data_IF_261619566915
#
_entry.id   IF_261619566915
#
_cell.length_a   1.000
_cell.length_b   1.000
_cell.length_c   1.000
_cell.angle_alpha   90.00
_cell.angle_beta   90.00
_cell.angle_gamma   90.00
#
_symmetry.space_group_name_H-M   'P 1'
#
loop_
_entity.id
_entity.type
_entity.pdbx_description
1 polymer ?
#
# COMPACT_ATOMS: atom_id res chain seq x y z
N UNK A 1 -2.07 7.24 18.30
CA UNK A 1 -1.38 5.96 17.22
C UNK A 1 -2.48 5.19 16.37
N UNK A 2 -2.53 4.75 15.47
CA UNK A 2 -3.42 4.27 14.71
C UNK A 2 -3.67 2.36 14.90
N UNK A 3 -4.66 1.81 14.72
CA UNK A 3 -4.56 0.17 14.83
C UNK A 3 -5.56 -0.20 14.13
N UNK A 4 -4.90 -1.43 13.64
CA UNK A 4 -5.73 -1.77 12.27
C UNK A 4 -6.59 -3.10 12.90
N UNK A 5 -7.71 -3.32 12.57
CA UNK A 5 -8.75 -3.87 12.70
C UNK A 5 -9.27 -4.56 12.03
N UNK A 6 -8.88 -6.26 11.52
CA UNK A 6 -9.43 -6.87 10.44
C UNK A 6 -10.91 -6.91 10.97
N UNK A 7 -12.31 -6.92 10.03
CA UNK A 7 -13.20 -7.20 10.40
C UNK A 7 -13.66 -9.12 10.77
N UNK A 8 -14.12 -9.50 11.51
CA UNK A 8 -14.24 -10.89 11.06
C UNK A 8 -15.40 -11.49 10.62
N UNK A 9 -16.29 -10.56 9.94
CA UNK A 9 -17.71 -11.05 9.79
C UNK A 9 -18.00 -11.06 8.13
N UNK A 10 -16.83 -10.61 7.55
CA UNK A 10 -17.19 -10.64 6.14
C UNK A 10 -15.62 -11.28 5.03
N UNK A 11 -15.84 -11.77 4.31
CA UNK A 11 -14.68 -12.23 3.29
C UNK A 11 -14.07 -10.84 2.82
N UNK A 12 -12.67 -10.46 3.01
CA UNK A 12 -12.30 -9.53 2.47
C UNK A 12 -12.27 -8.96 1.04
N UNK A 13 -13.16 -7.57 0.66
CA UNK A 13 -13.39 -7.45 -0.75
C UNK A 13 -11.48 -7.33 -1.12
N UNK A 14 -11.72 -7.35 -2.21
CA UNK A 14 -10.65 -7.18 -2.91
C UNK A 14 -10.26 -6.07 -4.12
N UNK A 15 -9.78 -5.27 -4.13
CA UNK A 15 -9.92 -4.38 -5.09
C UNK A 15 -8.66 -3.97 -6.44
N UNK A 16 -8.98 -3.19 -7.44
CA UNK A 16 -8.11 -2.93 -7.85
C UNK A 16 -7.51 -1.20 -7.77
N UNK A 17 -6.47 -0.77 -7.00
CA UNK A 17 -6.20 1.22 -6.87
C UNK A 17 -5.79 1.52 -8.25
N UNK A 18 -6.40 2.92 -8.65
CA UNK A 18 -5.74 3.29 -10.14
C UNK A 18 -5.25 4.74 -9.53
N UNK A 19 -3.74 5.07 -10.12
CA UNK A 19 -2.85 5.74 -9.29
C UNK A 19 -3.33 7.13 -10.92
N UNK A 20 -4.43 8.32 -10.77
CA UNK A 20 -4.35 9.06 -11.46
C UNK A 20 -3.06 10.06 -11.96
N UNK A 21 -3.29 10.42 -13.30
CA UNK A 21 -2.40 11.10 -13.16
C UNK A 21 -3.15 13.08 -13.23
N UNK A 22 -3.75 13.16 -12.40
CA UNK A 22 -5.08 14.00 -12.03
C UNK A 22 -5.87 13.93 -10.80
N UNK A 23 -6.25 15.15 -10.22
CA UNK A 23 -6.50 15.42 -9.06
C UNK A 23 -8.25 15.40 -9.08
N UNK A 24 -8.99 14.23 -8.33
CA UNK A 24 -10.46 14.57 -8.28
C UNK A 24 -10.58 15.18 -7.20
N UNK A 25 -11.62 16.43 -7.27
CA UNK A 25 -11.94 17.13 -6.03
C UNK A 25 -12.94 15.97 -5.24
N UNK A 26 -13.69 15.34 -5.97
CA UNK A 26 -15.30 14.48 -5.33
C UNK A 26 -14.52 13.24 -4.58
N UNK A 27 -14.56 13.21 -3.18
CA UNK A 27 -14.12 12.03 -2.41
C UNK A 27 -15.63 11.40 -2.26
N UNK A 28 -15.76 10.33 -2.70
CA UNK A 28 -17.02 9.51 -2.05
C UNK A 28 -17.21 8.60 -3.12
N UNK A 29 -17.86 7.48 -2.99
CA UNK A 29 -18.45 6.22 -3.70
C UNK A 29 -19.29 6.64 -4.54
N UNK A 30 -18.88 6.03 -6.05
CA UNK A 30 -19.57 6.87 -7.17
C UNK A 30 -19.49 5.14 -8.09
N UNK A 31 -21.19 4.73 -8.98
CA UNK A 31 -20.87 4.00 -9.72
C UNK A 31 -20.63 4.49 -10.89
N UNK A 32 -19.29 3.86 -11.34
CA UNK A 32 -19.04 4.08 -12.92
C UNK A 32 -19.40 2.69 -13.65
N UNK A 33 -20.05 3.03 -14.61
CA UNK A 33 -20.21 1.69 -15.77
C UNK A 33 -19.17 1.62 -16.40
N UNK A 34 -18.67 0.37 -16.56
CA UNK A 34 -17.59 -0.33 -17.71
C UNK A 34 -17.53 0.96 -18.68
N UNK A 35 -18.39 1.31 -19.45
CA UNK A 35 -18.00 2.23 -20.58
C UNK A 35 -17.49 3.79 -20.58
N UNK A 36 -17.40 3.93 -18.86
CA UNK A 36 -16.39 5.48 -18.56
C UNK A 36 -15.20 4.71 -18.16
N UNK A 37 -15.20 3.80 -17.26
CA UNK A 37 -13.96 2.37 -17.06
C UNK A 37 -13.92 1.34 -17.54
N UNK A 38 -13.14 0.82 -18.21
CA UNK A 38 -12.56 -0.05 -18.51
C UNK A 38 -11.27 -0.45 -19.18
N UNK A 39 -10.39 -0.63 -18.35
CA UNK A 39 -8.54 -0.31 -18.87
C UNK A 39 -8.51 -2.22 -19.76
N UNK A 40 -8.17 -1.41 -20.47
CA UNK A 40 -8.19 -2.55 -22.13
C UNK A 40 -6.39 -2.76 -21.49
N UNK A 41 -6.05 -4.29 -21.53
CA UNK A 41 -4.74 -4.93 -22.38
C UNK A 41 -4.15 -4.14 -23.35
N UNK A 42 -2.83 -3.31 -23.39
CA UNK A 42 -2.42 -2.82 -24.28
C UNK A 42 -1.77 -4.04 -25.45
N UNK A 43 -2.25 -4.93 -26.58
CA UNK A 43 -2.22 -5.37 -27.16
C UNK A 43 -1.43 -5.39 -28.46
N UNK A 44 -0.39 -4.21 -28.74
CA UNK A 44 0.56 -3.48 -29.19
C UNK A 44 0.94 -4.33 -30.43
N UNK A 45 -0.13 -5.17 -31.70
CA UNK A 45 0.71 -5.18 -32.44
C UNK A 45 1.06 -4.30 -33.82
N UNK A 46 2.23 -3.73 -33.70
CA UNK A 46 2.86 -2.11 -34.16
C UNK A 46 2.70 -2.43 -35.67
N UNK A 47 1.17 -2.23 -36.10
CA UNK A 47 0.44 -1.54 -36.95
C UNK A 47 1.22 -0.25 -37.46
N UNK A 48 1.84 -0.11 -38.74
CA UNK A 48 2.83 1.02 -39.61
C UNK A 48 3.31 1.71 -38.87
N UNK A 49 5.00 1.49 -38.96
CA UNK A 49 5.16 1.19 -40.79
C UNK A 49 6.46 1.15 -40.46
N UNK A 50 7.04 -0.19 -40.96
CA UNK A 50 8.32 -0.53 -41.73
C UNK A 50 8.48 -1.88 -41.93
N UNK A 51 8.31 -1.87 -43.47
CA UNK A 51 8.73 -3.47 -43.84
C UNK A 51 10.00 -4.38 -42.92
N UNK A 52 9.19 -5.42 -42.79
CA UNK A 52 10.82 -6.49 -42.68
C UNK A 52 10.51 -7.06 -41.44
N UNK A 53 10.31 -8.43 -41.07
CA UNK A 53 11.61 -8.76 -40.16
C UNK A 53 11.54 -9.16 -38.65
N UNK A 54 10.31 -9.78 -38.00
CA UNK A 54 11.26 -11.20 -36.63
C UNK A 54 10.71 -10.87 -35.39
N UNK A 55 10.05 -12.03 -35.36
CA UNK A 55 10.51 -12.26 -34.03
C UNK A 55 10.90 -11.78 -32.35
N UNK A 56 9.57 -11.70 -31.95
CA UNK A 56 10.15 -12.09 -30.53
C UNK A 56 8.52 -11.69 -29.57
N UNK A 57 8.19 -13.38 -29.62
CA UNK A 57 6.66 -13.20 -28.37
C UNK A 57 7.67 -12.67 -27.12
N UNK A 58 7.75 -11.86 -26.76
CA UNK A 58 8.00 -10.73 -25.17
C UNK A 58 6.53 -11.04 -24.35
N UNK A 59 6.35 -11.35 -23.05
CA UNK A 59 5.63 -11.83 -22.16
C UNK A 59 4.47 -10.48 -22.13
N UNK A 60 3.26 -11.56 -21.78
CA UNK A 60 2.27 -10.59 -21.59
C UNK A 60 2.58 -9.37 -21.18
N UNK A 61 2.32 -7.81 -22.03
CA UNK A 61 2.66 -6.67 -21.25
C UNK A 61 1.67 -6.19 -20.27
N UNK A 62 2.57 -5.65 -19.10
CA UNK A 62 1.70 -5.32 -18.00
C UNK A 62 0.81 -4.27 -18.13
N UNK A 63 1.12 -3.63 -19.59
CA UNK A 63 0.70 -2.39 -20.06
C UNK A 63 -1.14 -2.23 -20.27
N UNK A 64 -1.61 -0.97 -19.65
CA UNK A 64 -3.05 -1.24 -19.91
C UNK A 64 -3.41 0.18 -20.48
N UNK A 65 -4.38 0.47 -21.04
CA UNK A 65 -4.69 1.68 -22.39
C UNK A 65 -6.37 2.43 -21.51
N UNK A 66 -6.70 3.24 -21.13
CA UNK A 66 -7.71 3.84 -20.54
C UNK A 66 -7.80 5.21 -21.18
N UNK A 67 -9.42 5.90 -21.49
CA UNK A 67 -9.66 7.01 -21.11
C UNK A 67 -10.22 7.65 -19.97
N UNK A 68 -9.76 8.72 -19.94
CA UNK A 68 -10.43 9.24 -18.62
C UNK A 68 -10.44 11.02 -19.09
N UNK A 69 -11.79 11.27 -18.68
CA UNK A 69 -11.82 13.04 -19.46
C UNK A 69 -11.84 13.77 -20.67
N UNK A 70 -11.85 12.64 -21.90
CA UNK A 70 -11.01 12.58 -23.57
C UNK A 70 -9.95 12.45 -23.31
N UNK A 71 -8.87 12.10 -22.38
CA UNK A 71 -7.68 12.40 -22.11
C UNK A 71 -7.33 10.47 -22.86
N UNK A 72 -6.02 10.11 -23.17
CA UNK A 72 -5.73 8.64 -23.13
C UNK A 72 -4.65 8.71 -22.07
N UNK A 73 -5.26 7.67 -21.29
CA UNK A 73 -4.07 6.87 -19.97
C UNK A 73 -3.34 5.79 -20.52
N UNK A 74 -2.11 5.72 -20.23
CA UNK A 74 -1.24 4.41 -20.77
C UNK A 74 -1.08 4.40 -19.28
N UNK A 75 -0.94 3.09 -18.50
CA UNK A 75 -0.77 2.65 -17.43
C UNK A 75 0.00 1.38 -17.11
N UNK A 76 0.56 1.04 -16.16
CA UNK A 76 1.41 -0.16 -15.92
C UNK A 76 0.81 -0.57 -14.63
N UNK A 77 0.42 -1.70 -14.22
CA UNK A 77 -0.25 -2.43 -13.39
C UNK A 77 1.05 -3.47 -12.95
N UNK A 78 1.34 -3.09 -11.80
CA UNK A 78 2.53 -3.55 -10.67
C UNK A 78 1.80 -4.48 -9.60
N UNK A 79 2.50 -5.56 -9.33
CA UNK A 79 2.27 -6.68 -8.48
C UNK A 79 2.79 -6.10 -7.02
N UNK A 80 2.57 -6.15 -5.97
CA UNK A 80 2.85 -5.82 -4.60
C UNK A 80 4.15 -7.41 -4.39
N UNK A 81 5.14 -7.09 -3.44
CA UNK A 81 5.99 -8.27 -3.61
C UNK A 81 5.10 -9.78 -3.19
N UNK A 82 5.90 -10.48 -3.10
CA UNK A 82 4.90 -11.82 -2.41
C UNK A 82 4.20 -12.01 -0.84
N UNK A 83 5.62 -11.03 -0.04
CA UNK A 83 5.46 -11.10 1.06
C UNK A 83 4.47 -10.30 1.85
N UNK A 84 3.70 -9.20 0.82
CA UNK A 84 3.15 -8.34 1.14
C UNK A 84 1.54 -8.15 1.24
N UNK A 85 0.78 -7.40 1.91
CA UNK A 85 -0.58 -7.84 1.11
C UNK A 85 -1.32 -5.94 1.43
N UNK A 86 -1.50 -5.29 -0.21
CA UNK A 86 -2.02 -4.22 0.59
C UNK A 86 -3.58 -3.84 0.61
N UNK A 87 -3.65 -2.92 2.00
CA UNK A 87 -4.98 -2.56 2.62
C UNK A 87 -5.74 -1.66 2.20
N UNK A 88 -7.09 -1.33 2.41
CA UNK A 88 -7.53 -0.13 2.47
C UNK A 88 -8.30 0.14 3.62
N UNK A 89 -8.06 0.95 4.30
CA UNK A 89 -8.79 0.85 5.83
C UNK A 89 -9.32 2.55 5.39
N UNK A 90 -10.14 2.42 6.37
CA UNK A 90 -10.89 3.98 6.99
C UNK A 90 -10.81 3.99 8.82
N UNK A 91 -10.39 5.24 8.48
CA UNK A 91 -10.13 5.92 10.13
C UNK A 91 -11.49 5.98 10.87
N UNK A 92 -11.34 5.13 11.98
CA UNK A 92 -12.99 5.66 12.88
C UNK A 92 -12.47 6.14 14.10
N UNK A 93 -13.36 6.57 14.77
CA UNK A 93 -13.29 7.56 15.60
C UNK A 93 -13.57 6.51 17.20
N UNK A 94 -13.29 5.64 16.90
CA UNK A 94 -13.56 4.35 17.77
C UNK A 94 -11.61 4.13 18.28
N UNK A 95 -11.94 4.29 19.75
CA UNK A 95 -10.68 4.14 20.21
C UNK A 95 -10.21 3.00 21.34
N UNK A 96 -9.28 2.56 21.25
CA UNK A 96 -8.49 0.94 21.97
C UNK A 96 -8.27 1.69 23.17
N UNK A 97 -9.24 1.05 23.94
CA UNK A 97 -9.41 1.43 25.99
C UNK A 97 -7.58 1.00 25.98
N UNK A 98 -6.11 1.74 26.29
CA UNK A 98 -5.40 0.88 26.67
C UNK A 98 -5.71 0.74 28.32
N UNK A 99 -5.19 -0.25 28.92
CA UNK A 99 -5.78 -0.87 30.32
C UNK A 99 -4.76 0.27 31.02
N UNK A 100 -5.42 1.45 31.81
CA UNK A 100 -4.30 2.39 32.79
C UNK A 100 -3.51 0.52 33.55
N UNK A 101 -2.48 0.88 33.74
CA UNK A 101 -1.79 0.89 34.77
C UNK A 101 -1.55 1.29 35.74
N UNK A 102 -3.17 1.13 36.54
CA UNK A 102 -2.64 1.82 38.10
C UNK A 102 -1.88 0.95 39.09
N UNK A 103 -0.59 1.83 38.89
CA UNK A 103 0.20 1.16 39.71
C UNK A 103 -0.17 1.70 40.84
N UNK A 104 -1.59 0.88 41.61
CA UNK A 104 -1.76 1.44 43.04
C UNK A 104 -0.51 0.30 44.26
N UNK A 105 0.31 1.78 44.52
CA UNK A 105 1.49 1.10 45.27
C UNK A 105 1.07 2.02 46.39
N UNK A 106 0.27 0.83 47.20
CA UNK A 106 0.02 1.66 48.43
C UNK A 106 1.66 1.05 49.30
N UNK A 107 2.86 2.47 49.43
CA UNK A 107 3.71 2.43 50.23
C UNK A 107 3.16 3.11 51.23
N UNK A 108 3.80 2.52 52.70
CA UNK A 108 3.78 3.74 53.57
C UNK A 108 4.24 4.73 53.52
N UNK A 109 4.19 5.74 54.20
CA UNK A 109 5.00 6.76 54.27
C UNK A 109 5.94 6.47 55.03
N UNK A 110 7.63 6.51 54.45
CA UNK A 110 8.90 6.49 55.28
C UNK A 110 9.64 6.91 54.11
N UNK A 111 11.12 7.61 54.00
CA UNK A 111 12.30 8.20 54.17
C UNK A 111 12.32 8.49 52.63
N UNK A 112 13.38 9.33 52.83
CA UNK A 112 13.34 11.05 51.84
C UNK A 112 13.58 11.12 50.56
N UNK A 113 13.12 12.00 50.15
CA UNK A 113 13.90 13.20 48.99
C UNK A 113 15.09 12.01 47.75
N UNK A 114 14.00 11.97 46.55
CA UNK A 114 14.59 12.69 44.40
C UNK A 114 13.30 13.31 44.39
N UNK A 115 13.43 14.40 44.11
CA UNK A 115 12.62 15.05 42.75
C UNK A 115 12.68 14.44 41.61
N UNK A 116 12.31 13.36 41.84
CA UNK A 116 12.13 12.66 39.94
C UNK A 116 10.57 13.41 39.26
N UNK A 117 10.52 14.61 38.95
CA UNK A 117 9.53 14.92 37.95
C UNK A 117 9.44 13.63 37.08
N UNK A 118 8.25 12.67 37.15
CA UNK A 118 8.02 11.85 36.88
C UNK A 118 7.29 12.61 35.07
N UNK A 119 8.11 13.16 34.23
CA UNK A 119 7.39 13.39 33.40
C UNK A 119 6.15 12.40 32.97
N UNK A 120 4.81 12.17 33.31
CA UNK A 120 4.02 11.38 33.31
C UNK A 120 3.12 11.51 31.83
N UNK A 121 4.09 10.54 30.48
CA UNK A 121 4.01 10.61 28.99
C UNK A 121 2.23 10.73 29.40
N UNK A 122 1.66 11.46 28.76
CA UNK A 122 0.33 11.21 28.49
C UNK A 122 -0.67 10.17 27.54
N UNK A 123 -1.81 9.58 28.02
CA UNK A 123 -1.79 8.53 27.14
C UNK A 123 -1.76 8.62 25.74
N UNK A 124 -1.04 8.06 24.85
CA UNK A 124 -1.51 8.02 23.33
C UNK A 124 -2.63 7.27 23.10
N UNK A 125 -3.56 8.42 22.50
CA UNK A 125 -4.84 8.20 22.02
C UNK A 125 -4.36 7.28 20.89
N UNK A 126 -4.99 5.81 20.86
CA UNK A 126 -4.98 4.85 19.92
C UNK A 126 -6.67 4.64 18.51
N UNK A 127 -6.48 4.94 17.33
CA UNK A 127 -7.70 5.59 16.71
C UNK A 127 -7.72 4.09 15.95
N UNK A 128 -8.95 3.56 15.73
CA UNK A 128 -9.37 2.41 14.85
C UNK A 128 -9.02 2.47 13.56
N UNK A 129 -8.22 1.74 12.61
CA UNK A 129 -8.61 1.77 11.22
C UNK A 129 -8.81 0.46 11.09
N UNK A 130 -10.23 0.39 10.56
CA UNK A 130 -10.77 -0.50 10.12
C UNK A 130 -10.74 -0.41 8.23
N UNK A 131 -9.98 -2.30 8.29
CA UNK A 131 -10.53 -2.49 7.03
C UNK A 131 -11.49 -2.86 5.82
N UNK A 132 -11.70 -2.37 5.18
CA UNK A 132 -12.27 -2.35 4.26
C UNK A 132 -12.28 -2.94 2.87
N UNK A 133 -10.88 -3.28 2.27
CA UNK A 133 -10.23 -4.25 1.42
C UNK A 133 -9.05 -4.62 1.22
N UNK A 134 -9.01 -5.73 0.74
CA UNK A 134 -7.33 -5.89 0.38
C UNK A 134 -6.88 -5.34 -1.19
N UNK A 135 -5.15 -5.63 -1.61
CA UNK A 135 -4.96 -5.68 -3.09
C UNK A 135 -3.90 -6.14 -3.03
N UNK A 136 -3.49 -6.47 -4.31
CA UNK A 136 -2.14 -7.33 -4.32
C UNK A 136 -1.78 -6.89 -5.30
N UNK A 137 -1.90 -5.84 -6.16
CA UNK A 137 -1.43 -5.12 -7.27
C UNK A 137 -2.11 -3.55 -7.43
N UNK A 138 -1.12 -2.69 -7.68
CA UNK A 138 -1.59 -1.53 -8.33
C UNK A 138 -1.47 -0.80 -9.69
N UNK A 139 -2.58 -0.10 -10.55
CA UNK A 139 -2.44 0.46 -11.85
C UNK A 139 -1.59 1.81 -11.71
N UNK A 140 -0.57 2.14 -11.98
CA UNK A 140 -0.39 3.70 -12.23
C UNK A 140 -0.40 3.70 -13.86
N UNK A 141 -0.93 5.58 -13.99
CA UNK A 141 -1.48 5.67 -15.27
C UNK A 141 -0.56 7.29 -15.37
N UNK A 142 -0.15 7.73 -16.56
CA UNK A 142 -0.11 8.81 -17.07
C UNK A 142 -0.09 9.27 -18.48
N UNK A 143 -0.53 10.17 -18.73
CA UNK A 143 -1.14 11.23 -20.06
C UNK A 143 -0.24 10.88 -21.25
N UNK A 144 1.19 10.60 -21.45
CA UNK A 144 1.89 10.40 -22.59
C UNK A 144 2.33 9.01 -22.95
N UNK A 145 2.88 8.69 -21.78
CA UNK A 145 3.46 7.25 -22.00
C UNK A 145 3.62 6.19 -21.14
N UNK A 146 3.68 4.75 -21.22
CA UNK A 146 3.25 4.04 -20.14
C UNK A 146 4.82 4.22 -18.72
N UNK A 147 4.05 4.68 -17.66
CA UNK A 147 4.73 4.90 -16.32
C UNK A 147 6.26 3.76 -16.64
N UNK A 148 7.10 4.39 -16.52
CA UNK A 148 8.37 3.35 -16.40
C UNK A 148 8.71 3.31 -14.79
N UNK A 149 9.61 1.79 -14.98
CA UNK A 149 10.15 2.12 -13.45
C UNK A 149 11.09 3.51 -12.89
N UNK A 150 11.79 3.37 -14.24
CA UNK A 150 13.29 4.81 -13.94
C UNK A 150 12.50 5.87 -13.15
N UNK A 151 11.36 6.07 -13.70
CA UNK A 151 10.79 7.41 -13.60
C UNK A 151 9.94 7.89 -12.50
N UNK A 152 8.55 6.31 -12.59
CA UNK A 152 7.30 6.55 -11.70
C UNK A 152 8.07 6.10 -10.10
N UNK A 153 7.62 7.03 -9.20
CA UNK A 153 7.81 7.06 -7.89
C UNK A 153 6.98 5.82 -7.27
N UNK A 154 5.74 5.75 -7.45
CA UNK A 154 5.09 4.49 -6.85
C UNK A 154 5.34 2.68 -7.66
N UNK A 155 5.91 2.55 -8.92
CA UNK A 155 6.26 1.90 -9.28
C UNK A 155 8.03 1.36 -8.33
N UNK A 156 8.67 2.43 -8.08
CA UNK A 156 10.17 2.44 -8.00
C UNK A 156 9.98 2.18 -6.10
N UNK A 157 8.89 2.76 -5.74
CA UNK A 157 8.97 2.84 -4.13
C UNK A 157 8.32 0.91 -4.23
N UNK A 158 7.50 0.47 -5.20
CA UNK A 158 7.40 -1.19 -4.68
C UNK A 158 8.11 -2.13 -5.25
N UNK A 159 8.90 -1.69 -6.07
CA UNK A 159 9.79 -2.60 -6.71
C UNK A 159 11.63 -2.40 -6.34
N UNK A 160 11.94 -1.16 -5.70
CA UNK A 160 13.09 -1.29 -5.33
C UNK A 160 12.60 -1.14 -4.08
N UNK A 161 12.49 0.16 -3.13
CA UNK A 161 12.04 0.80 -2.07
C UNK A 161 12.13 -0.74 -0.87
N UNK A 162 11.12 -1.23 -0.98
CA UNK A 162 10.50 -2.61 -0.04
C UNK A 162 11.33 -3.28 -0.03
N UNK A 163 12.16 -3.99 -1.25
CA UNK A 163 13.18 -4.83 -0.75
C UNK A 163 14.34 -4.66 -0.20
N UNK A 164 15.05 -3.23 -0.63
CA UNK A 164 15.77 -2.39 -0.06
C UNK A 164 15.64 -2.48 1.57
N UNK A 165 14.21 -1.74 2.17
CA UNK A 165 14.27 -1.51 3.30
C UNK A 165 14.32 -2.99 4.25
N UNK A 166 13.59 -4.32 3.61
CA UNK A 166 13.72 -5.25 4.43
C UNK A 166 15.02 -5.59 4.33
N UNK A 167 16.25 -5.69 3.51
CA UNK A 167 17.49 -5.76 3.56
C UNK A 167 18.53 -5.21 4.89
N UNK A 168 17.78 -3.69 4.74
CA UNK A 168 18.39 -3.30 5.96
C UNK A 168 18.06 -3.38 7.26
N UNK A 169 16.91 -3.79 7.47
CA UNK A 169 16.10 -4.13 8.54
C UNK A 169 16.14 -5.48 8.88
N UNK A 170 16.49 -6.65 8.11
CA UNK A 170 16.95 -7.91 7.80
C UNK A 170 18.10 -8.20 9.02
N UNK A 171 17.99 -9.08 9.98
CA UNK A 171 18.18 -9.49 11.08
C UNK A 171 19.53 -10.68 10.80
N UNK A 172 20.53 -10.92 11.11
CA UNK A 172 20.91 -12.51 11.05
C UNK A 172 20.43 -13.45 11.93
N UNK A 173 20.37 -14.60 11.08
CA UNK A 173 19.76 -15.64 11.58
C UNK A 173 20.64 -16.29 12.27
N UNK A 174 20.62 -16.60 13.85
CA UNK A 174 22.05 -17.04 13.96
C UNK A 174 22.33 -18.42 13.35
N UNK A 175 23.52 -18.83 12.78
CA UNK A 175 23.44 -20.24 12.26
C UNK A 175 24.00 -21.36 13.25
N UNK A 176 22.55 -22.12 13.37
CA UNK A 176 22.43 -23.24 14.28
C UNK A 176 23.87 -24.22 13.75
N UNK A 177 24.40 -24.39 15.20
CA UNK A 177 25.98 -25.23 14.66
C UNK A 177 25.36 -26.89 15.11
N UNK A 178 25.11 -27.18 13.73
CA UNK A 178 24.42 -28.33 13.30
C UNK A 178 24.73 -29.25 12.41
N UNK A 179 26.34 -28.72 11.98
CA UNK A 179 26.59 -29.70 10.67
C UNK A 179 28.07 -29.77 11.04
N UNK A 180 28.41 -30.69 12.00
CA UNK A 180 30.03 -31.06 12.29
C UNK A 180 30.16 -32.58 12.26
#
# INVERSE_FOLDING_TARGET
MLAIQSSSTTKPKTLQPNILPCQIHHSGPISIAERYWNPQPNNTTTATSSSAQSQSQSPASNEVTQHFRGRKLHGKTINLPSSYTGIVAQKTTRQIQTPHQTSSTNIPANDAGYDEEEEQSLPTETFILEQQATFNSITTWDHEKAPSSEEDVYIRGIEEWIGFAESIHAYDIPKTAAES
#
